data_IF_044928941087
#
_entry.id   IF_044928941087
#
_cell.length_a   1.000
_cell.length_b   1.000
_cell.length_c   1.000
_cell.angle_alpha   90.00
_cell.angle_beta   90.00
_cell.angle_gamma   90.00
#
_symmetry.space_group_name_H-M   'P 1'
#
loop_
_entity.id
_entity.type
_entity.pdbx_description
1 polymer ?
#
# COMPACT_ATOMS: atom_id res chain seq x y z
N UNK A 1 -5.44 -19.48 -3.06
CA UNK A 1 -4.58 -19.11 -3.62
C UNK A 1 -3.49 -18.25 -3.24
N UNK A 2 -3.97 -16.88 -2.83
CA UNK A 2 -3.10 -15.73 -3.01
C UNK A 2 -1.68 -16.39 -1.55
N UNK A 3 -1.92 -16.81 -0.92
CA UNK A 3 -0.99 -17.10 -0.04
C UNK A 3 0.39 -17.78 -0.91
N UNK A 4 0.15 -19.01 -1.91
CA UNK A 4 1.17 -19.70 -2.52
C UNK A 4 2.21 -18.63 -3.29
N UNK A 5 1.31 -17.68 -4.00
CA UNK A 5 1.92 -17.20 -5.06
C UNK A 5 2.79 -15.97 -4.76
N UNK A 6 2.64 -15.22 -3.40
CA UNK A 6 3.21 -14.37 -2.54
C UNK A 6 4.68 -15.23 -1.78
N UNK A 7 4.32 -16.27 -1.41
CA UNK A 7 5.20 -16.60 -0.95
C UNK A 7 6.66 -17.46 -1.46
N UNK A 8 5.93 -17.62 -2.91
CA UNK A 8 7.17 -17.87 -4.55
C UNK A 8 7.97 -16.47 -4.85
N UNK A 9 7.20 -15.55 -4.89
CA UNK A 9 7.73 -14.08 -5.20
C UNK A 9 8.47 -13.83 -3.89
N UNK A 10 8.57 -13.71 -3.13
CA UNK A 10 9.26 -13.80 -2.23
C UNK A 10 10.36 -14.17 -2.11
N UNK A 11 10.20 -15.53 -1.86
CA UNK A 11 11.52 -16.88 -1.87
C UNK A 11 12.56 -16.92 -3.08
N UNK A 12 11.56 -16.29 -4.29
CA UNK A 12 12.66 -16.18 -5.56
C UNK A 12 13.32 -14.92 -5.46
N UNK A 13 12.61 -13.91 -5.32
CA UNK A 13 13.01 -12.61 -5.04
C UNK A 13 14.42 -12.69 -4.09
N UNK A 14 14.35 -13.08 -2.85
CA UNK A 14 14.86 -13.00 -2.01
C UNK A 14 16.36 -14.37 -2.43
N UNK A 15 16.33 -15.06 -2.87
CA UNK A 15 17.28 -16.02 -3.62
C UNK A 15 18.17 -14.88 -4.57
N UNK A 16 17.49 -14.60 -5.82
CA UNK A 16 17.56 -13.43 -6.71
C UNK A 16 18.75 -12.24 -5.82
N UNK A 17 17.80 -11.27 -4.78
CA UNK A 17 18.55 -10.25 -4.64
C UNK A 17 20.24 -10.26 -3.98
N UNK A 18 20.55 -11.84 -3.09
CA UNK A 18 21.66 -12.18 -2.94
C UNK A 18 23.03 -11.85 -3.68
N UNK A 19 22.57 -11.73 -4.98
CA UNK A 19 23.47 -11.83 -6.00
C UNK A 19 23.84 -10.83 -6.77
N UNK A 20 23.23 -9.50 -6.19
CA UNK A 20 22.75 -8.39 -7.03
C UNK A 20 23.04 -6.96 -6.11
N UNK A 21 23.17 -5.86 -6.38
CA UNK A 21 23.12 -4.24 -5.79
C UNK A 21 21.61 -3.72 -5.39
N UNK A 22 20.71 -4.83 -5.16
CA UNK A 22 19.04 -4.03 -5.08
C UNK A 22 19.20 -3.00 -3.62
N UNK A 23 18.36 -2.23 -3.85
CA UNK A 23 17.89 -1.38 -2.38
C UNK A 23 16.69 -2.71 -1.82
N UNK A 24 15.59 -2.49 -2.70
CA UNK A 24 14.38 -3.73 -2.78
C UNK A 24 13.68 -4.07 -3.96
N UNK A 25 12.98 -4.92 -3.93
CA UNK A 25 11.77 -5.68 -4.66
C UNK A 25 11.01 -5.52 -4.11
N UNK A 26 9.67 -4.37 -5.09
CA UNK A 26 8.56 -3.95 -4.66
C UNK A 26 7.21 -4.35 -5.25
N UNK A 27 6.73 -4.96 -4.88
CA UNK A 27 4.75 -5.74 -5.41
C UNK A 27 4.15 -4.41 -4.92
N UNK A 28 3.49 -3.88 -6.29
CA UNK A 28 3.08 -2.63 -5.88
C UNK A 28 1.63 -2.72 -7.19
N UNK A 29 0.88 -1.88 -7.18
CA UNK A 29 -0.70 -1.90 -8.17
C UNK A 29 -1.43 -2.57 -7.56
N UNK A 30 -2.40 -2.86 -8.54
CA UNK A 30 -3.69 -3.57 -8.09
C UNK A 30 -3.68 -5.12 -7.19
N UNK A 31 -2.57 -5.63 -7.57
CA UNK A 31 -1.87 -6.73 -6.89
C UNK A 31 -2.20 -6.43 -5.63
N UNK A 32 -1.49 -5.77 -4.64
CA UNK A 32 -1.50 -5.48 -3.62
C UNK A 32 -2.39 -5.87 -2.83
N UNK A 33 -4.01 -4.87 -3.49
CA UNK A 33 -5.14 -4.86 -3.00
C UNK A 33 -5.98 -5.99 -2.88
N UNK A 34 -5.39 -7.20 -2.03
CA UNK A 34 -6.07 -8.21 -2.56
C UNK A 34 -7.23 -9.08 -3.24
N UNK A 35 -7.19 -8.24 -4.75
CA UNK A 35 -8.56 -9.01 -5.27
C UNK A 35 -7.54 -9.89 -5.69
N UNK A 36 -8.26 -11.08 -5.92
CA UNK A 36 -8.45 -12.57 -5.65
C UNK A 36 -8.15 -13.13 -7.22
N UNK A 37 -8.84 -12.32 -8.50
CA UNK A 37 -7.73 -12.31 -9.68
C UNK A 37 -6.67 -10.91 -10.06
N UNK A 38 -5.51 -10.80 -9.45
CA UNK A 38 -4.54 -9.67 -9.74
C UNK A 38 -4.47 -10.71 -11.29
N UNK A 39 -4.59 -9.91 -12.23
CA UNK A 39 -4.53 -10.56 -13.77
C UNK A 39 -2.73 -9.86 -14.23
N UNK A 40 -2.24 -8.97 -13.68
CA UNK A 40 -1.25 -8.47 -13.84
C UNK A 40 -0.16 -8.30 -12.65
N UNK A 41 0.91 -8.75 -12.19
CA UNK A 41 2.39 -8.50 -11.60
C UNK A 41 2.64 -7.78 -11.44
N UNK A 42 2.79 -6.56 -11.10
CA UNK A 42 3.64 -5.06 -11.59
C UNK A 42 4.84 -5.32 -9.75
N UNK A 43 5.99 -5.79 -10.43
CA UNK A 43 7.67 -5.44 -9.45
C UNK A 43 7.74 -4.22 -9.76
N UNK A 44 8.54 -3.41 -9.07
CA UNK A 44 9.78 -2.46 -9.08
C UNK A 44 10.92 -2.73 -8.34
N UNK A 45 12.49 -3.08 -9.34
CA UNK A 45 13.48 -3.53 -9.06
C UNK A 45 13.66 -1.81 -8.45
N UNK A 46 14.33 -1.44 -6.97
CA UNK A 46 15.00 -0.43 -6.69
C UNK A 46 16.57 -0.64 -6.80
N UNK A 47 17.13 -0.17 -7.21
CA UNK A 47 18.72 -0.43 -7.33
C UNK A 47 19.25 1.14 -6.39
N UNK A 48 20.53 0.50 -5.74
CA UNK A 48 20.65 1.83 -4.61
C UNK A 48 21.53 2.83 -5.75
N UNK A 49 21.80 2.88 -6.49
CA UNK A 49 22.63 3.24 -7.87
C UNK A 49 23.38 2.37 -8.73
N UNK A 50 22.36 2.01 -9.85
CA UNK A 50 22.73 1.42 -11.11
C UNK A 50 22.90 2.24 -12.42
N UNK A 51 23.54 1.48 -13.24
CA UNK A 51 23.18 2.17 -14.61
C UNK A 51 22.08 1.43 -15.09
N UNK A 52 21.40 2.28 -16.43
CA UNK A 52 20.29 1.50 -16.81
C UNK A 52 20.36 0.08 -17.85
N UNK A 53 21.77 -0.18 -18.39
CA UNK A 53 22.09 -1.38 -18.90
C UNK A 53 21.86 -2.50 -18.36
N UNK A 54 22.79 -2.00 -17.01
CA UNK A 54 22.55 -3.71 -15.95
C UNK A 54 21.37 -3.74 -15.19
N UNK A 55 20.78 -2.78 -15.11
CA UNK A 55 19.18 -2.52 -14.34
C UNK A 55 18.21 -3.58 -15.16
N UNK A 56 18.08 -3.26 -16.98
CA UNK A 56 17.79 -3.97 -17.65
C UNK A 56 18.09 -5.38 -17.76
N UNK A 57 19.45 -5.52 -17.70
CA UNK A 57 20.37 -7.31 -17.62
C UNK A 57 19.13 -7.93 -16.69
N UNK A 58 19.20 -7.35 -15.40
CA UNK A 58 18.78 -8.01 -13.61
C UNK A 58 17.70 -8.15 -13.67
N UNK A 59 16.48 -7.21 -14.67
CA UNK A 59 15.20 -7.18 -14.81
C UNK A 59 14.80 -8.61 -15.18
N UNK A 60 15.55 -8.48 -16.70
CA UNK A 60 15.55 -9.77 -17.25
C UNK A 60 15.40 -11.19 -17.17
N UNK A 61 16.85 -11.35 -16.10
CA UNK A 61 17.06 -12.37 -15.32
C UNK A 61 16.25 -12.71 -14.36
N UNK A 62 15.65 -11.82 -13.91
CA UNK A 62 14.75 -12.00 -13.04
C UNK A 62 13.22 -12.73 -13.61
N UNK A 63 12.85 -11.55 -14.63
CA UNK A 63 11.48 -12.12 -15.15
C UNK A 63 11.61 -13.42 -15.58
N UNK A 64 12.69 -13.87 -16.45
CA UNK A 64 12.75 -15.54 -16.43
C UNK A 64 12.81 -16.26 -15.54
N UNK A 65 13.32 -16.27 -14.25
CA UNK A 65 12.95 -16.49 -13.01
C UNK A 65 11.86 -17.35 -12.62
N UNK A 66 10.92 -15.80 -12.41
CA UNK A 66 9.54 -15.72 -12.40
C UNK A 66 8.23 -16.46 -13.16
N UNK A 67 8.43 -16.35 -14.36
CA UNK A 67 7.99 -16.47 -15.58
C UNK A 67 7.81 -18.17 -15.65
N UNK A 68 8.37 -18.89 -14.53
CA UNK A 68 8.61 -19.90 -14.73
C UNK A 68 7.18 -20.58 -14.01
N UNK A 69 6.23 -19.89 -13.32
CA UNK A 69 4.90 -20.11 -12.60
C UNK A 69 4.09 -19.30 -12.59
N UNK A 70 4.60 -17.94 -12.70
CA UNK A 70 3.78 -17.13 -12.84
C UNK A 70 3.89 -16.38 -14.35
N UNK A 71 2.44 -16.33 -14.54
CA UNK A 71 1.98 -15.32 -15.96
C UNK A 71 1.77 -14.08 -15.72
N UNK A 72 2.54 -12.71 -16.64
CA UNK A 72 1.78 -11.91 -16.68
C UNK A 72 2.50 -10.39 -15.94
N UNK A 73 4.21 -10.69 -15.67
CA UNK A 73 4.74 -10.03 -14.77
C UNK A 73 5.46 -8.88 -15.79
N UNK A 74 4.95 -7.83 -15.27
CA UNK A 74 5.53 -6.51 -15.77
C UNK A 74 6.37 -5.54 -14.38
N UNK A 75 7.51 -5.42 -15.02
CA UNK A 75 8.65 -5.18 -14.05
C UNK A 75 9.51 -4.09 -14.41
N UNK A 76 9.54 -3.18 -14.21
CA UNK A 76 9.95 -1.69 -14.22
C UNK A 76 11.10 -1.56 -13.30
N UNK A 77 12.13 -0.87 -13.52
CA UNK A 77 13.67 -0.67 -12.20
C UNK A 77 13.55 0.70 -12.12
N UNK A 78 14.43 1.35 -11.29
CA UNK A 78 14.40 2.59 -10.97
C UNK A 78 15.45 2.60 -10.25
N UNK A 79 16.52 3.69 -9.99
CA UNK A 79 17.56 4.21 -8.56
C UNK A 79 16.71 4.64 -7.89
N UNK A 80 16.92 4.62 -6.42
CA UNK A 80 16.18 5.01 -5.29
C UNK A 80 16.13 6.25 -5.35
N UNK A 81 16.82 7.15 -5.63
CA UNK A 81 16.55 8.81 -6.21
C UNK A 81 15.56 8.57 -6.94
N UNK A 82 14.95 8.24 -8.10
CA UNK A 82 13.89 8.46 -9.32
C UNK A 82 12.64 7.98 -8.49
N UNK A 83 12.90 7.65 -7.39
CA UNK A 83 11.24 7.23 -6.51
C UNK A 83 10.72 8.38 -5.77
N UNK A 84 11.58 9.45 -5.83
CA UNK A 84 11.04 10.99 -5.14
C UNK A 84 11.42 12.05 -5.86
N UNK A 85 11.09 11.67 -7.30
CA UNK A 85 11.56 12.30 -8.67
C UNK A 85 9.86 12.67 -8.94
N UNK A 86 9.54 14.02 -9.19
CA UNK A 86 7.94 13.97 -9.20
C UNK A 86 7.07 13.50 -10.38
N UNK A 87 8.51 13.22 -11.36
CA UNK A 87 7.70 12.94 -13.10
C UNK A 87 7.50 10.81 -12.51
N UNK A 88 7.99 10.43 -11.38
CA UNK A 88 7.73 9.27 -10.86
C UNK A 88 6.36 9.02 -10.90
N UNK A 89 5.39 9.01 -11.55
CA UNK A 89 3.75 9.08 -11.20
C UNK A 89 3.23 7.64 -10.56
N UNK A 90 3.69 6.67 -10.42
CA UNK A 90 3.30 5.63 -9.61
C UNK A 90 4.34 6.00 -8.07
N UNK A 91 5.25 6.76 -8.02
CA UNK A 91 5.75 7.12 -6.95
C UNK A 91 4.62 6.61 -5.48
N UNK A 92 3.15 7.51 -5.29
CA UNK A 92 2.52 7.46 -4.46
C UNK A 92 2.10 6.54 -3.83
N UNK A 93 1.38 5.34 -4.74
CA UNK A 93 1.05 3.87 -5.00
C UNK A 93 2.29 3.11 -4.14
N UNK A 94 3.30 3.29 -4.45
CA UNK A 94 4.84 2.51 -3.95
C UNK A 94 5.24 2.56 -2.91
N UNK A 95 5.41 4.14 -2.07
CA UNK A 95 5.34 4.71 -1.10
C UNK A 95 4.43 4.48 -0.17
N UNK A 96 3.07 4.23 -0.69
CA UNK A 96 2.32 4.20 0.70
C UNK A 96 1.47 2.68 0.59
N UNK A 97 1.35 2.05 -0.63
CA UNK A 97 1.06 0.70 -1.11
C UNK A 97 1.90 -0.29 -0.66
N UNK A 98 2.96 0.32 -1.52
CA UNK A 98 3.98 -1.19 -1.81
C UNK A 98 4.20 -2.11 -0.72
N UNK A 99 4.73 -3.18 -1.05
CA UNK A 99 5.20 -4.73 -0.08
C UNK A 99 6.58 -4.86 -0.40
N UNK A 100 7.08 -4.47 -0.02
CA UNK A 100 9.11 -4.59 -0.18
C UNK A 100 8.65 -6.52 -0.03
N UNK A 101 9.27 -7.29 -0.68
CA UNK A 101 9.50 -8.92 -0.85
C UNK A 101 10.92 -9.40 -0.18
N UNK A 102 11.88 -8.29 -0.40
CA UNK A 102 12.75 -8.37 0.57
C UNK A 102 12.45 -8.78 2.18
N UNK A 103 12.10 -7.60 2.45
CA UNK A 103 11.78 -7.69 3.62
C UNK A 103 10.22 -8.06 4.67
N UNK A 104 9.72 -8.48 3.56
CA UNK A 104 8.46 -8.71 4.43
C UNK A 104 7.67 -7.97 5.21
N UNK A 105 7.49 -6.66 4.49
CA UNK A 105 6.96 -5.48 5.38
C UNK A 105 6.44 -4.33 4.45
N UNK A 106 5.50 -3.47 4.87
CA UNK A 106 5.15 -2.64 3.55
C UNK A 106 6.42 -1.54 3.50
N UNK A 107 6.87 -1.20 2.04
CA UNK A 107 8.02 -0.74 1.91
C UNK A 107 8.05 0.52 2.35
N UNK A 108 7.28 1.76 2.53
CA UNK A 108 7.07 2.35 3.59
C UNK A 108 8.23 2.40 4.75
N UNK A 109 7.92 1.51 5.40
CA UNK A 109 8.63 1.13 6.69
C UNK A 109 10.28 1.04 6.48
N UNK A 110 10.56 0.28 5.05
CA UNK A 110 11.98 0.75 4.74
C UNK A 110 12.47 1.35 4.77
N UNK A 111 11.45 2.86 4.63
CA UNK A 111 11.52 3.91 4.03
C UNK A 111 12.29 4.90 5.74
N UNK A 112 11.68 4.04 6.42
CA UNK A 112 11.27 5.08 8.33
C UNK A 112 9.96 5.52 8.18
N UNK A 113 8.96 5.08 7.08
CA UNK A 113 7.91 5.53 7.29
C UNK A 113 6.71 4.75 7.36
N UNK A 114 5.65 4.86 8.04
CA UNK A 114 4.20 4.26 7.70
C UNK A 114 3.19 5.24 6.72
N UNK A 115 2.70 4.13 5.87
CA UNK A 115 1.39 4.99 5.39
C UNK A 115 0.23 4.35 5.82
N UNK A 116 -0.09 5.83 5.91
CA UNK A 116 -2.11 6.04 6.80
C UNK A 116 -2.93 6.99 4.93
N UNK A 117 -4.15 6.85 5.81
CA UNK A 117 -4.89 7.66 4.84
C UNK A 117 -5.81 8.77 5.53
N UNK A 118 -5.75 9.96 5.47
CA UNK A 118 -6.01 11.28 6.37
C UNK A 118 -7.69 11.16 5.76
N UNK A 119 -8.70 11.04 6.53
CA UNK A 119 -10.19 11.46 5.98
C UNK A 119 -10.32 12.28 6.86
N UNK A 120 -10.82 13.74 6.22
CA UNK A 120 -11.87 14.35 6.53
C UNK A 120 -13.24 14.47 6.53
N UNK A 121 -14.27 14.26 7.02
CA UNK A 121 -15.63 14.54 6.57
C UNK A 121 -16.57 15.54 7.61
N UNK A 122 -18.07 15.71 7.24
CA UNK A 122 -18.58 16.57 7.82
C UNK A 122 -19.92 16.03 7.88
N UNK A 123 -20.40 16.06 8.80
CA UNK A 123 -22.18 15.42 9.52
C UNK A 123 -23.14 16.30 8.78
N UNK A 124 -22.72 17.18 8.25
CA UNK A 124 -23.87 18.52 7.73
C UNK A 124 -25.16 17.90 7.25
N UNK A 125 -24.86 16.10 6.58
CA UNK A 125 -26.34 16.14 5.81
C UNK A 125 -27.08 14.50 6.99
N UNK A 126 -26.55 14.78 8.22
CA UNK A 126 -27.08 14.06 9.61
C UNK A 126 -28.34 15.07 10.30
N UNK A 127 -28.90 14.23 10.01
CA UNK A 127 -30.21 14.55 11.04
C UNK A 127 -29.52 14.30 13.06
N UNK A 128 -30.34 14.68 13.54
CA UNK A 128 -29.48 14.51 15.38
C UNK A 128 -29.80 13.06 15.47
N UNK A 129 -30.69 11.92 15.11
CA UNK A 129 -30.91 10.62 15.24
C UNK A 129 -29.64 9.69 14.13
N UNK A 130 -29.61 10.42 13.64
CA UNK A 130 -28.48 9.80 12.24
C UNK A 130 -26.81 10.24 13.02
N UNK A 131 -26.78 11.05 13.09
CA UNK A 131 -25.65 11.81 14.14
C UNK A 131 -25.17 10.78 15.39
N UNK A 132 -26.03 10.59 15.91
CA UNK A 132 -25.96 9.33 17.28
C UNK A 132 -25.83 8.56 16.79
N UNK A 133 -26.11 7.73 15.76
CA UNK A 133 -26.24 6.50 15.12
C UNK A 133 -25.01 6.56 14.58
N UNK A 134 -24.58 7.42 13.86
CA UNK A 134 -23.04 7.42 13.05
C UNK A 134 -22.03 7.21 14.23
N UNK A 135 -22.37 8.11 15.41
CA UNK A 135 -20.82 8.40 16.21
C UNK A 135 -21.05 6.85 17.04
N UNK A 136 -22.23 6.08 17.15
CA UNK A 136 -21.85 4.65 17.79
C UNK A 136 -21.32 4.03 16.88
N UNK A 137 -21.58 3.77 15.87
CA UNK A 137 -20.88 3.22 14.88
C UNK A 137 -19.45 3.49 14.40
N UNK A 138 -18.95 4.58 14.57
CA UNK A 138 -17.31 5.27 14.62
C UNK A 138 -16.71 4.89 16.17
N UNK A 139 -17.36 4.97 17.07
CA UNK A 139 -16.70 4.89 18.42
C UNK A 139 -16.40 3.65 18.85
N UNK A 140 -17.87 3.35 18.78
CA UNK A 140 -18.51 2.18 19.88
C UNK A 140 -19.94 2.98 20.73
N UNK A 141 -20.76 1.73 21.29
CA UNK A 141 -21.93 2.17 22.42
C UNK A 141 -21.80 0.69 23.42
N UNK A 142 -22.09 -0.48 22.41
CA UNK A 142 -22.07 -1.56 23.11
C UNK A 142 -20.98 -2.44 22.69
N UNK A 143 -19.97 -2.14 22.13
CA UNK A 143 -18.94 -3.30 21.51
C UNK A 143 -17.94 -2.22 20.72
N UNK A 144 -16.67 -2.61 20.38
CA UNK A 144 -16.01 -1.67 19.55
C UNK A 144 -16.51 -1.28 18.26
N UNK A 145 -16.52 0.41 17.99
CA UNK A 145 -16.46 0.65 16.36
C UNK A 145 -15.67 0.96 15.50
N UNK A 146 -15.84 1.14 14.73
CA UNK A 146 -14.73 1.21 13.30
C UNK A 146 -13.54 1.83 13.71
N UNK A 147 -13.34 2.44 14.98
CA UNK A 147 -12.58 3.41 15.30
C UNK A 147 -11.25 2.39 15.86
N UNK A 148 -12.04 1.24 16.95
CA UNK A 148 -10.99 0.22 17.47
C UNK A 148 -11.05 -0.84 16.67
N UNK A 149 -12.25 -1.16 15.46
CA UNK A 149 -12.03 -2.14 14.71
C UNK A 149 -10.39 -2.54 13.28
N UNK A 150 -10.23 -1.13 13.30
CA UNK A 150 -9.60 -0.99 12.03
C UNK A 150 -8.31 -0.19 12.56
N UNK A 151 -8.08 0.10 13.56
CA UNK A 151 -6.84 0.80 14.44
C UNK A 151 -6.46 2.28 14.13
N UNK A 152 -7.87 2.88 14.03
CA UNK A 152 -7.77 4.26 13.40
C UNK A 152 -7.32 5.01 14.51
N UNK A 153 -6.68 6.13 14.20
CA UNK A 153 -6.75 7.15 14.84
C UNK A 153 -7.08 8.38 14.91
N UNK A 154 -7.99 9.38 15.96
CA UNK A 154 -8.94 10.19 15.57
C UNK A 154 -7.87 11.24 15.79
N UNK A 155 -8.07 12.00 14.89
CA UNK A 155 -7.45 13.81 14.88
C UNK A 155 -8.30 15.20 15.69
N UNK A 156 -9.33 14.47 15.51
CA UNK A 156 -10.31 15.68 16.05
C UNK A 156 -11.92 15.69 15.38
N UNK A 157 -12.97 16.60 15.61
CA UNK A 157 -13.78 16.42 15.14
C UNK A 157 -13.57 16.39 13.25
N UNK A 158 -14.23 15.19 13.26
CA UNK A 158 -14.57 14.91 11.34
C UNK A 158 -13.07 14.92 11.07
N UNK A 159 -12.03 14.51 11.67
CA UNK A 159 -10.51 13.87 10.71
C UNK A 159 -9.92 12.53 12.09
N UNK A 160 -9.78 11.98 11.05
CA UNK A 160 -9.21 10.78 11.82
C UNK A 160 -8.26 9.89 10.26
N UNK A 161 -7.19 9.21 10.81
CA UNK A 161 -5.72 8.76 10.38
C UNK A 161 -6.66 7.48 10.13
N UNK A 162 -6.38 6.77 9.19
CA UNK A 162 -6.63 5.48 8.82
C UNK A 162 -5.40 4.67 8.75
N UNK A 163 -4.90 3.46 9.11
CA UNK A 163 -3.91 2.54 8.42
C UNK A 163 -3.90 2.29 7.04
N UNK A 164 -3.15 2.39 6.45
CA UNK A 164 -3.19 2.37 4.54
C UNK A 164 -4.46 1.41 3.91
N UNK A 165 -4.19 0.19 4.48
CA UNK A 165 -4.96 -1.29 4.50
C UNK A 165 -6.32 -1.45 4.65
N UNK A 166 -6.53 -0.50 5.57
CA UNK A 166 -7.65 -0.49 5.87
C UNK A 166 -8.82 0.88 5.49
N UNK A 167 -8.02 1.32 4.77
CA UNK A 167 -8.50 2.61 4.18
C UNK A 167 -9.79 2.38 3.40
N UNK A 168 -9.64 1.49 2.39
CA UNK A 168 -11.26 1.28 1.72
C UNK A 168 -11.94 1.28 2.97
N UNK A 169 -11.84 0.09 3.33
CA UNK A 169 -13.03 -0.14 4.42
C UNK A 169 -13.45 0.86 5.30
N UNK A 170 -12.72 1.76 5.47
CA UNK A 170 -13.08 3.60 6.03
C UNK A 170 -13.81 4.16 5.07
N UNK A 171 -13.49 3.78 3.42
CA UNK A 171 -14.06 4.87 2.87
C UNK A 171 -15.54 4.48 2.37
N UNK A 172 -15.51 3.40 2.80
CA UNK A 172 -17.25 2.94 2.27
C UNK A 172 -18.10 2.43 3.27
N UNK A 173 -17.15 2.77 4.91
CA UNK A 173 -18.11 3.47 5.42
C UNK A 173 -18.50 4.64 5.77
N UNK A 174 -17.88 5.54 5.16
CA UNK A 174 -18.41 6.98 5.10
C UNK A 174 -19.80 7.15 3.51
N UNK A 175 -19.46 6.10 2.90
CA UNK A 175 -20.15 6.41 1.52
C UNK A 175 -21.10 5.60 1.93
N UNK A 176 -21.30 4.56 2.90
CA UNK A 176 -22.40 4.18 3.19
C UNK A 176 -23.44 5.18 4.54
N UNK A 177 -22.80 5.92 4.73
CA UNK A 177 -23.60 6.98 5.50
C UNK A 177 -23.61 8.48 4.91
N UNK A 178 -23.45 8.10 3.32
CA UNK A 178 -23.46 9.50 2.39
C UNK A 178 -22.93 10.61 3.64
N UNK A 179 -21.70 10.62 3.22
CA UNK A 179 -20.99 11.63 3.89
C UNK A 179 -20.39 12.06 2.90
N UNK A 180 -20.18 13.60 3.15
CA UNK A 180 -19.38 14.38 2.25
C UNK A 180 -17.63 14.19 3.08
N UNK A 181 -16.42 13.87 2.32
CA UNK A 181 -15.69 13.40 2.77
C UNK A 181 -14.19 13.96 1.83
N UNK A 182 -12.85 14.20 2.32
CA UNK A 182 -11.83 14.29 1.10
C UNK A 182 -10.79 13.29 2.14
N UNK A 183 -10.62 12.29 0.93
CA UNK A 183 -9.30 11.23 1.56
C UNK A 183 -8.10 11.94 0.82
N UNK A 184 -6.79 12.07 2.12
CA UNK A 184 -5.18 12.21 1.56
C UNK A 184 -4.67 11.02 2.16
N UNK A 185 -4.03 10.50 1.06
CA UNK A 185 -2.78 9.65 1.37
C UNK A 185 -1.74 10.31 2.10
N UNK A 186 -0.92 10.01 3.28
CA UNK A 186 0.08 10.54 3.77
C UNK A 186 1.16 9.84 4.26
N UNK A 187 1.97 9.75 4.20
CA UNK A 187 3.44 8.80 5.46
C UNK A 187 3.69 10.22 6.41
N UNK A 188 3.95 8.43 7.48
CA UNK A 188 4.38 9.22 8.97
C UNK A 188 5.45 8.58 9.44
N UNK A 189 6.53 9.54 9.91
CA UNK A 189 7.67 9.32 10.00
C UNK A 189 7.56 8.03 11.20
N UNK A 190 8.01 7.20 11.07
CA UNK A 190 8.55 6.31 12.62
C UNK A 190 9.38 6.95 12.84
N UNK A 191 9.41 7.67 14.70
CA UNK A 191 10.08 7.67 14.98
C UNK A 191 10.90 6.99 15.92
#
# INVERSE_FOLDING_TARGET
MLKNYLKYLESECEKFAKQQKLFDIVLYGSSVKGKEEAGDIDLLLVFEDENLKERVRVAQELKEILSKKLKNIDLKTINLKELFEKEFLARQGILIEGHSLLYNKDFSKRLGFEGAALFTYNLKGLNHNEKTKFTYALIGRNGPGMIKKLGVEALGRGAVMVPVKESLVFEDFLQKWKLNYKKKNILISLI
#
